data_IF_086169428998
#
_entry.id   IF_086169428998
#
_cell.length_a   1.000
_cell.length_b   1.000
_cell.length_c   1.000
_cell.angle_alpha   90.00
_cell.angle_beta   90.00
_cell.angle_gamma   90.00
#
_symmetry.space_group_name_H-M   'P 1'
#
loop_
_entity.id
_entity.type
_entity.pdbx_description
1 polymer ?
#
# COMPACT_ATOMS: atom_id res chain seq x y z
N UNK A 1 15.72 13.61 -4.24
CA UNK A 1 14.56 13.41 -5.25
C UNK A 1 14.57 14.97 -5.76
N UNK A 2 14.86 15.74 -6.36
CA UNK A 2 14.69 17.43 -6.18
C UNK A 2 12.82 17.75 -6.19
N UNK A 3 11.76 16.83 -6.91
CA UNK A 3 10.66 16.94 -7.02
C UNK A 3 9.79 15.98 -7.40
N UNK A 4 8.69 15.76 -6.65
CA UNK A 4 7.49 14.77 -7.06
C UNK A 4 6.75 15.18 -8.17
N UNK A 5 6.35 13.89 -8.70
CA UNK A 5 5.25 14.71 -9.69
C UNK A 5 4.07 13.33 -9.34
N UNK A 6 2.56 14.55 -9.31
CA UNK A 6 1.61 13.25 -9.22
C UNK A 6 1.09 13.57 -10.33
N UNK A 7 0.63 12.28 -10.94
CA UNK A 7 0.20 11.94 -12.22
C UNK A 7 -1.56 12.36 -12.68
N UNK A 8 -1.87 13.28 -13.03
CA UNK A 8 -3.01 13.47 -13.34
C UNK A 8 -3.43 14.10 -11.94
N UNK A 9 -4.69 15.88 -12.24
CA UNK A 9 -5.26 16.25 -11.40
C UNK A 9 -6.86 16.78 -11.03
N UNK A 10 -6.70 15.63 -12.75
CA UNK A 10 -8.51 15.87 -13.19
C UNK A 10 -9.49 14.58 -13.26
N UNK A 11 -9.31 13.59 -12.37
CA UNK A 11 -9.91 12.33 -12.20
C UNK A 11 -10.80 13.06 -11.16
N UNK A 12 -12.29 12.41 -11.00
CA UNK A 12 -13.60 12.16 -11.07
C UNK A 12 -13.24 12.06 -9.21
N UNK A 13 -12.08 12.42 -8.31
CA UNK A 13 -12.19 11.86 -7.19
C UNK A 13 -12.32 13.09 -6.64
N UNK A 14 -12.21 13.28 -5.30
CA UNK A 14 -12.29 14.00 -3.98
C UNK A 14 -11.37 15.41 -4.62
N UNK A 15 -10.15 15.17 -4.67
CA UNK A 15 -9.23 16.01 -4.92
C UNK A 15 -8.21 16.25 -6.63
N UNK A 16 -8.95 15.15 -6.99
CA UNK A 16 -8.44 15.46 -8.57
C UNK A 16 -7.20 14.43 -8.91
N UNK A 17 -7.17 13.65 -7.92
CA UNK A 17 -5.61 12.72 -7.94
C UNK A 17 -6.75 11.18 -8.19
N UNK A 18 -5.61 10.06 -7.93
CA UNK A 18 -6.35 8.41 -8.50
C UNK A 18 -6.34 8.11 -6.66
N UNK A 19 -6.85 7.31 -6.38
CA UNK A 19 -7.20 6.56 -5.56
C UNK A 19 -6.46 4.91 -5.77
N UNK A 20 -5.65 4.71 -4.91
CA UNK A 20 -4.73 3.47 -4.46
C UNK A 20 -5.41 3.07 -2.85
N UNK A 21 -4.81 2.01 -3.07
CA UNK A 21 -4.57 0.97 -1.37
C UNK A 21 -3.43 0.91 -1.18
N UNK A 22 -3.24 1.51 0.06
CA UNK A 22 -1.14 1.90 0.28
C UNK A 22 -1.27 0.59 2.01
N UNK A 23 -0.57 -0.13 1.59
CA UNK A 23 0.03 -0.94 2.91
C UNK A 23 0.97 -1.18 3.39
N UNK A 24 1.05 -1.40 4.38
CA UNK A 24 2.63 -1.50 5.23
C UNK A 24 3.54 -2.42 4.54
N UNK A 25 4.69 -2.76 4.51
CA UNK A 25 5.25 -3.98 4.26
C UNK A 25 5.49 -4.93 5.10
N UNK A 26 5.79 -4.79 6.62
CA UNK A 26 5.32 -5.48 7.24
C UNK A 26 4.16 -6.24 7.53
N UNK A 27 2.80 -5.67 7.21
CA UNK A 27 1.48 -6.04 7.37
C UNK A 27 1.70 -7.29 6.10
N UNK A 28 2.28 -6.77 5.26
CA UNK A 28 2.32 -7.91 3.77
C UNK A 28 3.52 -8.87 4.77
N UNK A 29 4.42 -8.51 5.06
CA UNK A 29 5.10 -9.99 5.14
C UNK A 29 4.51 -11.13 6.47
N UNK A 30 3.94 -10.03 7.72
CA UNK A 30 2.97 -10.90 8.32
C UNK A 30 1.91 -11.86 7.67
N UNK A 31 1.67 -11.33 6.78
CA UNK A 31 0.61 -12.13 5.77
C UNK A 31 1.10 -13.05 4.49
N UNK A 32 2.10 -13.05 4.64
CA UNK A 32 2.76 -13.91 3.61
C UNK A 32 3.67 -15.23 4.77
N UNK A 33 3.94 -14.96 6.16
CA UNK A 33 4.03 -15.38 7.00
C UNK A 33 2.69 -16.48 7.59
N UNK A 34 1.26 -16.11 7.30
CA UNK A 34 -0.13 -16.73 7.38
C UNK A 34 -0.27 -17.65 6.28
N UNK A 35 0.55 -17.06 5.37
CA UNK A 35 -0.29 -17.73 4.04
C UNK A 35 0.77 -19.22 3.63
N UNK A 36 2.09 -19.39 4.97
CA UNK A 36 2.78 -20.43 4.96
C UNK A 36 1.80 -21.42 5.77
N UNK A 37 1.22 -21.44 6.71
CA UNK A 37 0.24 -22.05 7.55
C UNK A 37 -0.77 -23.05 6.57
N UNK A 38 -0.58 -22.22 5.33
CA UNK A 38 -1.57 -23.26 4.43
C UNK A 38 -0.98 -24.28 4.45
N UNK A 39 0.17 -24.73 4.05
CA UNK A 39 0.71 -25.82 3.80
C UNK A 39 0.76 -26.93 4.77
N UNK A 40 0.42 -26.23 6.00
CA UNK A 40 -0.03 -27.73 7.23
C UNK A 40 -1.06 -28.40 6.93
N UNK A 41 -0.70 -29.77 7.30
CA UNK A 41 -1.78 -31.01 7.09
C UNK A 41 -3.32 -30.51 7.18
N UNK A 42 -3.45 -29.68 8.40
CA UNK A 42 -4.47 -28.91 8.95
C UNK A 42 -5.46 -28.32 8.36
N UNK A 43 -4.83 -27.36 7.45
CA UNK A 43 -5.37 -26.61 6.26
C UNK A 43 -5.28 -26.98 4.33
N UNK A 44 -5.36 -28.38 4.21
CA UNK A 44 -5.16 -28.72 3.02
C UNK A 44 -6.50 -28.75 2.57
N UNK A 45 -7.56 -28.25 2.81
CA UNK A 45 -9.06 -27.77 2.68
C UNK A 45 -9.04 -26.57 1.81
N UNK A 46 -8.19 -25.65 2.06
CA UNK A 46 -7.88 -24.43 1.71
C UNK A 46 -7.12 -24.50 0.54
N UNK A 47 -6.50 -25.02 0.15
CA UNK A 47 -5.32 -25.47 -1.01
C UNK A 47 -6.53 -26.16 -2.23
N UNK A 48 -6.71 -25.58 -3.10
CA UNK A 48 -7.61 -26.32 -4.49
C UNK A 48 -6.21 -26.26 -5.49
N UNK A 49 -6.05 -27.87 -5.70
CA UNK A 49 -5.09 -27.94 -6.27
C UNK A 49 -3.82 -27.46 -6.13
N UNK A 50 -3.40 -27.52 -4.81
CA UNK A 50 -2.20 -27.25 -4.55
C UNK A 50 -1.96 -25.78 -4.43
N UNK A 51 -3.12 -24.91 -4.81
CA UNK A 51 -2.48 -23.77 -5.13
C UNK A 51 -3.83 -22.71 -4.20
N UNK A 52 -3.52 -21.46 -3.61
CA UNK A 52 -4.40 -20.61 -3.17
C UNK A 52 -3.97 -19.06 -3.72
N UNK A 53 -5.56 -18.42 -3.95
CA UNK A 53 -5.14 -16.55 -4.42
C UNK A 53 -5.92 -16.08 -3.61
N UNK A 54 -5.02 -15.31 -3.40
CA UNK A 54 -5.34 -14.02 -2.16
C UNK A 54 -4.77 -12.93 -2.32
N UNK A 55 -5.93 -12.02 -2.62
CA UNK A 55 -5.65 -10.38 -2.72
C UNK A 55 -4.58 -9.77 -1.21
N UNK A 56 -4.43 -8.57 -1.09
CA UNK A 56 -3.77 -8.45 -0.07
C UNK A 56 -3.39 -6.86 -0.05
N UNK A 57 -4.22 -6.24 1.06
CA UNK A 57 -4.27 -4.92 1.07
C UNK A 57 -5.22 -4.41 2.47
N UNK A 58 -4.99 -2.68 2.45
CA UNK A 58 -5.80 -2.62 4.07
C UNK A 58 -7.12 -2.48 3.32
N UNK A 59 -7.68 -2.33 2.28
CA UNK A 59 -9.21 -1.81 2.38
C UNK A 59 -9.72 -0.51 2.22
N UNK A 60 -9.20 0.40 2.45
CA UNK A 60 -8.80 1.94 2.35
C UNK A 60 -8.25 2.67 1.60
N UNK A 61 -8.92 3.09 0.52
CA UNK A 61 -8.43 4.11 -0.53
C UNK A 61 -8.14 5.44 -0.45
N UNK A 62 -6.57 5.56 -0.19
CA UNK A 62 -6.14 7.07 -0.12
C UNK A 62 -6.08 7.86 -2.01
N UNK A 63 -6.26 9.25 -1.84
CA UNK A 63 -5.92 9.58 -3.25
C UNK A 63 -4.44 10.26 -3.03
N UNK A 64 -3.67 10.03 -3.98
CA UNK A 64 -2.42 10.24 -4.56
C UNK A 64 -1.97 11.72 -3.30
N UNK A 65 -2.42 12.65 -3.51
CA UNK A 65 -2.44 13.93 -2.62
C UNK A 65 -2.55 13.73 -1.02
N UNK A 66 -3.99 12.86 -0.86
CA UNK A 66 -3.58 12.54 0.33
C UNK A 66 -2.70 11.44 1.28
N UNK A 67 -1.86 11.03 0.68
CA UNK A 67 -0.32 10.37 0.75
C UNK A 67 0.47 11.23 1.33
N UNK A 68 0.38 12.37 0.04
CA UNK A 68 1.50 13.68 0.29
C UNK A 68 0.97 14.64 1.63
N UNK A 69 0.05 14.79 1.46
CA UNK A 69 -0.18 15.36 2.59
C UNK A 69 -0.16 14.68 3.82
N UNK A 70 -0.70 13.45 4.48
CA UNK A 70 -0.03 13.01 5.27
C UNK A 70 1.30 12.52 5.75
N UNK A 71 2.84 12.38 4.37
CA UNK A 71 3.70 12.28 4.76
C UNK A 71 4.75 13.79 5.24
N UNK A 72 3.99 14.25 4.73
CA UNK A 72 4.25 15.77 4.98
C UNK A 72 4.02 16.21 6.58
N UNK A 73 2.37 15.92 6.86
CA UNK A 73 1.93 15.95 7.96
C UNK A 73 2.93 14.75 9.47
N UNK A 74 2.59 13.91 9.00
CA UNK A 74 3.69 12.30 9.99
C UNK A 74 5.03 13.11 10.20
N UNK A 75 5.76 13.50 8.65
CA UNK A 75 7.09 13.97 9.45
C UNK A 75 7.74 15.10 9.46
N UNK A 76 6.68 15.47 9.87
CA UNK A 76 6.77 17.46 9.84
C UNK A 76 8.14 18.62 8.86
N UNK A 77 7.43 17.52 7.47
CA UNK A 77 8.62 18.42 6.42
C UNK A 77 7.18 19.18 4.81
N UNK A 78 7.97 19.35 4.29
CA UNK A 78 7.54 20.10 3.11
C UNK A 78 7.96 19.47 2.31
N UNK A 79 7.53 18.75 0.88
CA UNK A 79 7.06 18.02 0.10
C UNK A 79 7.46 19.26 -1.51
N UNK A 80 8.30 19.00 -2.29
CA UNK A 80 8.45 19.99 -3.51
C UNK A 80 7.59 19.35 -4.88
N UNK A 81 6.20 19.25 -5.04
CA UNK A 81 5.27 18.32 -5.55
C UNK A 81 4.97 19.49 -6.72
N UNK A 82 4.46 18.71 -8.05
CA UNK A 82 3.83 19.25 -9.05
C UNK A 82 2.99 18.73 -9.83
N UNK A 83 2.02 18.54 -10.33
CA UNK A 83 1.04 17.59 -10.94
C UNK A 83 1.89 18.33 -12.96
N UNK A 84 1.55 16.51 -13.02
CA UNK A 84 1.67 16.03 -14.54
C UNK A 84 0.46 15.82 -15.02
N UNK A 85 0.76 15.26 -16.40
CA UNK A 85 -0.44 14.77 -17.32
C UNK A 85 -0.56 12.90 -16.63
N UNK A 86 -2.08 12.49 -16.92
CA UNK A 86 -2.53 11.40 -16.50
C UNK A 86 -1.60 10.38 -17.29
N UNK A 87 -1.15 9.01 -16.64
CA UNK A 87 -0.52 8.54 -17.29
C UNK A 87 -1.77 7.54 -18.21
N UNK A 88 -1.19 6.92 -19.26
CA UNK A 88 -2.05 5.59 -20.10
C UNK A 88 -1.95 4.24 -19.04
N UNK A 89 -3.34 4.03 -19.08
CA UNK A 89 -3.81 3.36 -18.32
C UNK A 89 -3.89 3.38 -16.79
N UNK A 90 -3.80 4.42 -16.33
CA UNK A 90 -4.00 4.58 -14.11
C UNK A 90 -5.63 4.16 -14.71
N UNK A 91 -6.06 3.40 -13.43
CA UNK A 91 -7.87 3.71 -12.93
C UNK A 91 -7.94 4.52 -12.03
N UNK A 92 -8.79 5.35 -12.26
CA UNK A 92 -9.39 5.91 -11.11
C UNK A 92 -9.41 5.34 -9.56
N UNK A 93 -10.19 4.26 -9.67
CA UNK A 93 -9.68 3.81 -8.24
C UNK A 93 -9.58 2.22 -8.71
N UNK A 94 -7.98 1.75 -7.70
CA UNK A 94 -8.17 0.42 -7.71
C UNK A 94 -7.68 0.28 -6.28
N UNK A 95 -8.82 -0.57 -5.76
CA UNK A 95 -8.77 -1.53 -4.22
C UNK A 95 -8.87 -2.96 -4.66
N UNK A 96 -8.11 -3.34 -4.15
CA UNK A 96 -8.49 -4.69 -3.65
C UNK A 96 -9.43 -5.41 -3.10
N UNK A 97 -10.26 -6.52 -3.21
CA UNK A 97 -10.86 -6.93 -2.48
C UNK A 97 -10.67 -8.41 -1.14
N UNK A 98 -10.03 -7.94 -0.19
CA UNK A 98 -9.57 -8.44 1.08
C UNK A 98 -10.13 -9.72 1.63
N UNK A 99 -11.76 -9.98 1.56
CA UNK A 99 -12.53 -10.31 1.96
C UNK A 99 -12.06 -11.99 2.04
N UNK A 100 -11.91 -12.49 0.96
CA UNK A 100 -11.23 -14.30 1.39
C UNK A 100 -9.97 -14.15 2.24
N UNK A 101 -8.90 -13.52 2.11
CA UNK A 101 -7.57 -12.97 3.28
C UNK A 101 -8.22 -13.35 4.73
N UNK A 102 -9.03 -12.49 4.55
CA UNK A 102 -9.81 -12.12 6.43
C UNK A 102 -10.63 -13.38 6.73
N UNK A 103 -11.48 -13.76 6.08
CA UNK A 103 -12.30 -15.29 6.06
C UNK A 103 -11.80 -16.32 6.26
N UNK A 104 -11.02 -16.57 5.70
CA UNK A 104 -10.41 -18.32 5.76
C UNK A 104 -8.76 -17.69 6.88
N UNK A 105 -8.35 -16.73 6.69
CA UNK A 105 -6.40 -16.23 7.54
C UNK A 105 -6.80 -15.45 8.29
N UNK A 106 -7.58 -14.95 8.26
CA UNK A 106 -8.28 -13.82 9.82
C UNK A 106 -7.11 -12.97 9.67
N UNK A 107 -6.50 -12.57 8.05
CA UNK A 107 -5.42 -11.51 8.20
C UNK A 107 -5.83 -10.00 7.86
N UNK A 108 -5.81 -9.17 8.78
CA UNK A 108 -5.79 -7.88 8.84
C UNK A 108 -4.70 -6.90 8.71
N UNK A 109 -4.49 -5.98 7.76
CA UNK A 109 -3.61 -5.30 8.14
C UNK A 109 -3.66 -4.26 9.69
N UNK A 110 -2.62 -4.11 9.99
CA UNK A 110 -2.65 -3.28 11.77
C UNK A 110 -2.19 -1.67 11.36
N UNK A 111 -1.18 -1.38 10.48
CA UNK A 111 -0.13 -0.38 10.77
C UNK A 111 -1.14 0.41 9.36
N UNK A 112 -1.37 1.67 10.21
CA UNK A 112 -2.05 3.04 9.81
C UNK A 112 -1.05 3.92 8.68
N UNK A 113 -1.64 4.51 7.94
CA UNK A 113 -0.98 5.61 7.10
C UNK A 113 -0.09 6.33 7.50
N UNK A 114 -0.34 6.95 8.88
CA UNK A 114 0.23 8.01 9.31
C UNK A 114 1.88 7.12 9.74
N UNK A 115 1.46 6.01 10.30
CA UNK A 115 3.14 5.45 10.56
C UNK A 115 3.55 4.78 9.21
N UNK A 116 3.14 4.34 7.99
CA UNK A 116 3.26 4.18 6.67
C UNK A 116 4.76 5.45 6.41
N UNK A 117 3.70 6.31 6.62
CA UNK A 117 4.52 7.12 6.41
C UNK A 117 5.69 7.80 7.21
N UNK A 118 6.04 7.57 8.31
CA UNK A 118 6.91 8.01 9.34
C UNK A 118 7.95 6.66 8.91
N UNK A 119 7.60 5.35 8.77
CA UNK A 119 8.87 4.31 8.89
C UNK A 119 9.18 4.44 7.59
N UNK A 120 8.38 4.89 6.52
CA UNK A 120 9.18 5.48 4.90
C UNK A 120 9.77 6.32 5.17
N UNK A 121 9.96 7.54 5.50
CA UNK A 121 10.58 8.48 6.15
C UNK A 121 12.10 8.37 6.77
N UNK A 122 12.07 7.32 7.69
CA UNK A 122 12.94 7.01 8.53
C UNK A 122 13.72 5.95 7.74
N UNK A 123 13.15 5.09 6.91
CA UNK A 123 13.93 4.11 5.99
C UNK A 123 15.09 5.03 5.02
N UNK A 124 14.11 5.91 4.57
CA UNK A 124 15.01 7.11 3.58
C UNK A 124 16.30 7.40 4.71
N UNK A 125 15.80 7.91 5.53
CA UNK A 125 16.97 8.92 5.96
C UNK A 125 17.66 7.96 6.63
N UNK A 126 17.72 6.78 7.04
CA UNK A 126 18.88 5.72 7.57
C UNK A 126 19.66 5.10 6.54
N UNK A 127 18.74 5.18 5.22
CA UNK A 127 19.61 4.47 4.30
C UNK A 127 19.60 5.32 3.21
N UNK A 128 20.00 6.95 3.14
CA UNK A 128 20.10 7.58 1.55
C UNK A 128 20.33 6.92 0.35
N UNK A 129 21.24 6.17 0.44
CA UNK A 129 21.92 5.47 -0.85
C UNK A 129 21.60 3.99 -1.13
N UNK A 130 20.33 3.26 -0.13
CA UNK A 130 19.86 2.58 -0.28
C UNK A 130 20.50 1.32 0.67
N UNK A 131 20.03 0.60 0.31
CA UNK A 131 20.71 -1.11 1.93
C UNK A 131 21.63 -1.63 1.91
N UNK A 132 22.68 -1.27 0.10
CA UNK A 132 23.75 -1.78 -0.03
C UNK A 132 24.70 -0.67 -0.52
N UNK A 133 25.41 0.06 0.06
CA UNK A 133 26.68 0.59 0.12
C UNK A 133 28.04 -0.06 0.51
#
# INVERSE_FOLDING_TARGET
MKELVIFGNDYPTKDGTCIRDYIHVTDIAQGHILVLNLFKKENEDLLKDNCAIYNMGSNKGYSVKEIVESYEKANGIKLNYRFGNRRKGDAVIALPDCSKIYKELKWIPKIGLEQMCKDSYNFIKMHPNGLFD
#
